data_IF_064721495913
#
_entry.id   IF_064721495913
#
_cell.length_a   1.000
_cell.length_b   1.000
_cell.length_c   1.000
_cell.angle_alpha   90.00
_cell.angle_beta   90.00
_cell.angle_gamma   90.00
#
_symmetry.space_group_name_H-M   'P 1'
#
loop_
_entity.id
_entity.type
_entity.pdbx_description
1 polymer ?
#
# COMPACT_ATOMS: atom_id res chain seq x y z
N UNK A 1 -25.12 3.96 -45.63
CA UNK A 1 -26.42 4.35 -44.85
C UNK A 1 -25.44 4.66 -43.37
N UNK A 2 -25.17 5.70 -43.47
CA UNK A 2 -24.72 6.04 -41.82
C UNK A 2 -25.77 6.25 -40.84
N UNK A 3 -25.77 5.89 -39.94
CA UNK A 3 -26.49 6.25 -38.44
C UNK A 3 -26.07 6.89 -37.95
N UNK A 4 -26.44 8.04 -36.52
CA UNK A 4 -25.18 8.67 -36.50
C UNK A 4 -24.75 8.55 -35.12
N UNK A 5 -23.39 9.24 -34.71
CA UNK A 5 -22.86 9.16 -33.31
C UNK A 5 -23.73 10.07 -33.00
N UNK A 6 -24.83 10.23 -31.54
CA UNK A 6 -25.33 10.88 -30.65
C UNK A 6 -25.91 9.90 -29.51
N UNK A 7 -25.28 9.54 -28.98
CA UNK A 7 -25.16 9.03 -27.33
C UNK A 7 -24.19 8.49 -26.27
N UNK A 8 -23.24 9.87 -26.36
CA UNK A 8 -21.88 8.48 -25.46
C UNK A 8 -21.72 10.36 -24.65
N UNK A 9 -22.68 10.89 -23.71
CA UNK A 9 -22.52 11.36 -22.57
C UNK A 9 -23.13 11.45 -21.61
N UNK A 10 -23.48 10.02 -20.90
CA UNK A 10 -23.94 10.53 -19.18
C UNK A 10 -24.13 8.81 -18.93
N UNK A 11 -23.30 8.89 -17.88
CA UNK A 11 -23.12 7.19 -17.04
C UNK A 11 -22.57 7.97 -16.21
N UNK A 12 -21.86 8.78 -15.68
CA UNK A 12 -21.01 8.85 -14.32
C UNK A 12 -21.69 8.95 -13.06
N UNK A 13 -22.28 7.66 -12.43
CA UNK A 13 -22.88 7.73 -10.95
C UNK A 13 -23.44 6.69 -10.79
N UNK A 14 -22.50 5.37 -10.07
CA UNK A 14 -23.16 4.77 -8.88
C UNK A 14 -22.10 3.22 -8.91
N UNK A 15 -21.42 3.14 -7.07
CA UNK A 15 -20.72 2.27 -7.27
C UNK A 15 -21.29 1.43 -5.95
N UNK A 16 -22.15 0.28 -6.26
CA UNK A 16 -22.48 -0.72 -4.81
C UNK A 16 -23.26 -2.05 -5.59
N UNK A 17 -22.12 -2.82 -6.02
CA UNK A 17 -22.88 -4.22 -6.12
C UNK A 17 -21.35 -5.32 -6.35
N UNK A 18 -20.34 -5.21 -5.88
CA UNK A 18 -19.61 -5.77 -6.13
C UNK A 18 -18.63 -6.96 -5.15
N UNK A 19 -19.23 -6.36 -3.64
CA UNK A 19 -18.47 -7.18 -2.43
C UNK A 19 -19.50 -8.62 -1.88
N UNK A 20 -20.79 -8.65 -2.69
CA UNK A 20 -21.25 -10.04 -1.84
C UNK A 20 -20.87 -11.26 -2.57
N UNK A 21 -19.96 -11.30 -3.15
CA UNK A 21 -19.66 -12.47 -4.04
C UNK A 21 -18.41 -13.23 -3.68
N UNK A 22 -17.35 -13.20 -2.22
CA UNK A 22 -16.48 -13.95 -2.02
C UNK A 22 -17.07 -15.05 -0.84
N UNK A 23 -18.31 -14.95 -0.05
CA UNK A 23 -18.80 -16.37 1.05
C UNK A 23 -19.29 -17.06 0.86
N UNK A 24 -19.06 -17.46 -0.92
CA UNK A 24 -19.95 -19.29 -0.86
C UNK A 24 -19.42 -20.11 -1.25
N UNK A 25 -19.01 -21.12 -0.36
CA UNK A 25 -18.94 -22.54 -0.74
C UNK A 25 -20.08 -23.62 -0.71
N UNK A 26 -19.94 -24.48 -1.38
CA UNK A 26 -21.16 -25.29 -2.15
C UNK A 26 -22.02 -26.50 -1.34
N UNK A 27 -22.83 -26.93 -0.87
CA UNK A 27 -23.71 -27.86 -0.91
C UNK A 27 -23.74 -28.75 0.10
N UNK A 28 -24.74 -28.88 0.46
CA UNK A 28 -25.03 -29.95 1.45
C UNK A 28 -27.15 -29.87 1.42
N UNK A 29 -27.00 -31.40 1.14
CA UNK A 29 -28.29 -31.60 1.27
C UNK A 29 -29.94 -31.39 2.13
N UNK A 30 -30.96 -30.86 1.17
CA UNK A 30 -32.43 -30.77 1.13
C UNK A 30 -33.16 -32.26 1.11
N UNK A 31 -33.54 -31.50 2.79
CA UNK A 31 -34.83 -32.59 3.06
C UNK A 31 -35.43 -32.55 4.16
N UNK A 32 -36.47 -32.01 4.57
CA UNK A 32 -37.19 -31.95 6.02
C UNK A 32 -36.53 -31.60 7.27
N UNK A 33 -37.82 -30.15 7.11
CA UNK A 33 -38.15 -29.91 8.33
C UNK A 33 -39.09 -28.40 7.70
N UNK A 34 -40.11 -28.46 7.95
CA UNK A 34 -41.44 -27.21 7.91
C UNK A 34 -41.24 -26.55 8.72
N UNK A 35 -41.71 -25.02 8.30
CA UNK A 35 -41.47 -23.35 8.61
C UNK A 35 -42.09 -22.86 9.82
N UNK A 36 -41.50 -23.21 11.28
CA UNK A 36 -42.54 -22.55 12.00
C UNK A 36 -42.72 -20.85 11.53
N UNK A 37 -44.23 -20.34 12.46
CA UNK A 37 -44.51 -19.10 12.00
C UNK A 37 -43.66 -18.16 12.34
N UNK A 38 -44.46 -17.38 11.79
CA UNK A 38 -43.78 -16.20 11.28
C UNK A 38 -44.20 -14.80 12.71
N UNK A 39 -43.39 -14.35 13.60
CA UNK A 39 -43.38 -13.51 14.44
C UNK A 39 -43.20 -11.89 14.37
N UNK A 40 -43.59 -10.76 14.78
CA UNK A 40 -43.32 -9.73 13.79
C UNK A 40 -42.34 -9.10 14.58
N UNK A 41 -41.27 -8.52 13.52
CA UNK A 41 -40.12 -7.84 13.60
C UNK A 41 -40.99 -6.97 14.88
N UNK A 42 -39.70 -6.83 15.80
CA UNK A 42 -40.23 -5.58 17.27
C UNK A 42 -38.44 -5.16 17.30
N UNK A 43 -38.15 -3.80 16.44
CA UNK A 43 -37.39 -3.15 16.69
C UNK A 43 -37.12 -2.53 18.16
N UNK A 44 -35.95 -3.20 18.34
CA UNK A 44 -35.18 -2.73 19.65
C UNK A 44 -33.51 -2.35 19.18
N UNK A 45 -33.88 -1.10 19.38
CA UNK A 45 -32.35 -0.34 19.48
C UNK A 45 -32.44 -0.47 21.05
N UNK A 46 -31.17 -0.23 21.17
CA UNK A 46 -30.83 0.11 22.71
C UNK A 46 -30.91 0.98 23.34
N UNK A 47 -30.69 1.57 24.14
CA UNK A 47 -31.35 3.38 24.71
C UNK A 47 -29.90 4.33 24.92
N UNK A 48 -29.76 5.24 23.94
CA UNK A 48 -28.87 6.19 24.60
C UNK A 48 -29.63 6.96 25.62
N UNK A 49 -29.23 7.10 26.69
CA UNK A 49 -30.00 7.96 27.89
C UNK A 49 -28.73 7.59 29.15
N UNK A 50 -27.99 8.62 29.83
CA UNK A 50 -28.06 9.81 29.89
C UNK A 50 -26.85 10.87 30.16
N UNK A 51 -26.78 11.89 29.78
CA UNK A 51 -25.17 12.93 30.31
C UNK A 51 -26.49 14.03 29.62
N UNK A 52 -26.76 14.97 30.68
CA UNK A 52 -26.66 16.27 30.97
C UNK A 52 -25.60 17.15 31.23
N UNK A 53 -25.43 18.12 30.40
CA UNK A 53 -24.41 19.34 30.77
C UNK A 53 -24.67 19.81 32.55
N UNK A 54 -23.78 19.97 33.62
CA UNK A 54 -24.14 21.05 34.36
C UNK A 54 -22.65 21.53 34.19
N UNK A 55 -22.38 22.91 33.88
CA UNK A 55 -21.07 23.71 33.95
C UNK A 55 -20.75 23.84 35.29
N UNK A 56 -19.35 25.07 35.54
CA UNK A 56 -19.01 25.42 36.48
C UNK A 56 -18.25 24.72 37.60
N UNK A 57 -17.13 24.56 38.39
CA UNK A 57 -16.06 25.83 37.67
C UNK A 57 -14.62 24.98 38.73
N UNK A 58 -13.34 25.06 37.93
CA UNK A 58 -12.56 25.06 38.39
C UNK A 58 -11.26 25.66 37.15
N UNK A 59 -11.32 27.04 37.25
CA UNK A 59 -10.07 27.76 36.94
C UNK A 59 -8.72 26.87 37.17
N UNK A 60 -8.15 25.94 36.37
CA UNK A 60 -6.18 26.25 36.56
C UNK A 60 -5.85 26.40 35.16
N UNK A 61 -4.95 27.26 35.41
CA UNK A 61 -4.05 27.94 34.58
C UNK A 61 -3.84 26.86 33.15
N UNK A 62 -4.26 26.46 32.37
CA UNK A 62 -4.02 25.66 30.98
C UNK A 62 -2.81 26.32 30.23
N UNK A 63 -1.88 26.21 30.49
CA UNK A 63 -0.27 26.63 29.53
C UNK A 63 -0.86 25.69 28.28
N UNK A 64 -1.94 26.37 27.03
CA UNK A 64 -2.08 26.40 26.00
C UNK A 64 -1.06 25.57 25.06
N UNK A 65 -1.16 24.29 24.78
CA UNK A 65 -0.53 22.77 23.74
C UNK A 65 0.53 23.62 23.10
N UNK A 66 -0.04 24.19 22.69
CA UNK A 66 0.46 25.17 21.14
C UNK A 66 1.64 25.62 21.47
N UNK A 67 2.59 25.93 22.94
CA UNK A 67 3.87 25.73 22.70
C UNK A 67 4.96 25.12 23.17
N UNK A 68 4.51 23.45 22.91
CA UNK A 68 5.44 22.18 23.06
C UNK A 68 5.45 22.00 22.13
N UNK A 69 4.84 22.52 21.40
CA UNK A 69 5.02 21.42 19.82
C UNK A 69 5.83 22.44 18.72
N UNK A 70 6.07 23.53 18.57
CA UNK A 70 7.46 24.13 18.55
C UNK A 70 8.72 24.18 18.37
N UNK A 71 9.00 22.97 18.91
CA UNK A 71 10.00 22.61 19.30
C UNK A 71 10.44 20.77 18.90
N UNK A 72 9.08 20.02 18.83
CA UNK A 72 9.21 18.50 18.33
C UNK A 72 9.18 18.82 16.77
N UNK A 73 8.60 19.38 16.48
CA UNK A 73 8.54 19.65 14.81
C UNK A 73 9.73 20.38 13.83
N UNK A 74 10.25 21.24 14.92
CA UNK A 74 11.63 22.18 14.73
C UNK A 74 12.68 21.07 14.24
N UNK A 75 12.74 20.05 15.86
CA UNK A 75 13.72 19.18 15.63
C UNK A 75 13.69 18.05 14.48
N UNK A 76 12.21 17.46 14.20
CA UNK A 76 12.00 16.60 13.40
C UNK A 76 12.41 16.90 11.84
N UNK A 77 12.17 18.41 11.78
CA UNK A 77 12.84 18.84 9.89
C UNK A 77 13.97 19.48 10.26
N UNK A 78 14.76 19.57 11.59
CA UNK A 78 15.80 19.82 11.27
C UNK A 78 16.80 17.99 11.06
N UNK A 79 16.21 17.00 11.40
CA UNK A 79 17.31 16.10 11.24
C UNK A 79 16.62 15.10 9.69
N UNK A 80 16.20 15.94 9.10
CA UNK A 80 15.98 15.78 7.33
C UNK A 80 15.56 14.77 6.64
N UNK A 81 14.58 13.45 7.72
CA UNK A 81 13.76 12.17 7.44
C UNK A 81 12.73 12.16 7.84
N UNK A 82 12.24 12.91 8.18
CA UNK A 82 10.83 12.82 8.46
C UNK A 82 9.84 13.36 8.01
N UNK A 83 9.18 13.15 7.01
CA UNK A 83 8.11 13.41 6.02
C UNK A 83 6.75 13.93 7.16
N UNK A 84 6.05 14.57 7.42
CA UNK A 84 5.04 14.94 8.32
C UNK A 84 3.98 14.26 7.51
N UNK A 85 4.14 13.33 7.09
CA UNK A 85 2.50 12.58 6.70
C UNK A 85 1.78 12.17 7.61
N UNK A 86 0.82 12.87 8.19
CA UNK A 86 -0.50 12.53 9.16
C UNK A 86 -0.80 11.26 10.00
N UNK A 87 0.51 10.54 10.27
CA UNK A 87 0.49 9.06 10.58
C UNK A 87 1.14 9.14 11.72
N UNK A 88 0.54 9.48 13.28
CA UNK A 88 0.68 9.90 14.43
C UNK A 88 0.28 8.58 15.44
N UNK A 89 0.41 7.74 15.63
CA UNK A 89 -0.58 6.70 16.96
C UNK A 89 -0.18 7.28 18.36
N UNK A 90 -1.18 7.39 18.81
CA UNK A 90 -1.49 8.34 19.96
C UNK A 90 -2.03 6.59 21.01
N UNK A 91 -1.47 6.24 21.28
CA UNK A 91 -1.97 4.95 22.51
C UNK A 91 -2.58 5.65 23.81
N UNK A 92 -3.20 4.89 23.95
CA UNK A 92 -4.51 4.65 25.14
C UNK A 92 -3.44 4.74 26.49
N UNK A 93 -3.60 5.79 27.40
CA UNK A 93 -3.05 5.65 28.66
C UNK A 93 -4.24 6.04 29.70
N UNK A 94 -3.97 4.88 30.69
CA UNK A 94 -4.49 5.47 31.94
C UNK A 94 -4.65 6.12 32.95
N UNK A 95 -5.14 7.23 33.74
CA UNK A 95 -4.90 8.08 34.53
C UNK A 95 -6.30 7.89 35.46
N UNK A 96 -5.99 7.46 36.52
CA UNK A 96 -7.07 7.03 37.57
C UNK A 96 -8.33 5.85 37.20
N UNK A 97 -7.88 5.20 35.93
CA UNK A 97 -8.70 5.17 35.49
C UNK A 97 -9.54 4.93 34.05
N UNK A 98 -9.13 6.38 33.82
CA UNK A 98 -9.92 6.89 32.84
C UNK A 98 -8.77 7.29 31.54
N UNK A 99 -9.28 6.62 30.84
CA UNK A 99 -8.01 6.81 29.62
C UNK A 99 -8.83 7.47 28.59
N UNK A 100 -6.88 8.02 27.99
CA UNK A 100 -6.99 9.78 27.40
C UNK A 100 -6.01 8.95 26.62
N UNK A 101 -5.77 9.81 25.01
CA UNK A 101 -4.66 9.84 24.14
C UNK A 101 -3.55 10.41 24.49
N UNK A 102 -2.26 9.89 24.49
CA UNK A 102 -0.97 10.29 24.45
C UNK A 102 -0.20 9.71 23.10
N UNK A 103 0.67 11.04 22.31
CA UNK A 103 1.54 10.38 21.50
C UNK A 103 2.46 9.51 21.45
N UNK A 104 2.65 8.67 21.15
CA UNK A 104 4.32 7.68 20.69
C UNK A 104 5.08 8.62 20.85
N UNK A 105 6.05 8.19 21.24
CA UNK A 105 7.41 8.69 21.25
C UNK A 105 8.07 8.86 19.85
N UNK A 106 8.07 9.70 19.37
CA UNK A 106 8.66 9.55 17.61
C UNK A 106 10.01 8.76 17.57
N UNK A 107 10.69 9.13 18.26
CA UNK A 107 12.04 8.23 18.43
C UNK A 107 12.09 6.39 18.03
N UNK A 108 10.63 5.98 19.00
CA UNK A 108 10.66 5.06 19.01
C UNK A 108 9.84 4.44 17.26
N UNK A 109 9.25 5.41 16.56
CA UNK A 109 8.62 5.19 15.57
C UNK A 109 9.67 5.30 14.66
N UNK A 110 10.41 6.10 14.47
CA UNK A 110 11.40 6.48 13.86
C UNK A 110 12.92 5.01 14.11
N UNK A 111 12.93 4.72 15.03
CA UNK A 111 13.57 3.51 14.75
C UNK A 111 13.03 2.00 14.44
N UNK A 112 11.13 1.62 14.83
CA UNK A 112 11.48 0.90 14.17
C UNK A 112 10.61 0.99 12.72
N UNK A 113 10.56 2.06 12.03
CA UNK A 113 10.78 2.29 11.44
C UNK A 113 12.22 2.25 10.06
N UNK A 114 13.31 2.67 10.48
CA UNK A 114 14.70 2.08 10.64
C UNK A 114 15.01 0.21 10.32
N UNK A 115 14.43 -0.22 11.58
CA UNK A 115 14.78 -1.56 11.52
C UNK A 115 13.98 -2.34 10.58
N UNK A 116 12.76 -1.88 10.34
CA UNK A 116 11.79 -2.52 8.71
C UNK A 116 12.86 -2.18 7.65
N UNK A 117 13.39 -1.08 7.27
CA UNK A 117 13.71 -0.51 6.17
C UNK A 117 14.97 -1.17 5.74
N UNK A 118 15.68 -1.66 6.98
CA UNK A 118 17.01 -2.13 6.35
C UNK A 118 16.94 -3.68 6.63
N UNK A 119 16.20 -3.71 7.42
CA UNK A 119 16.00 -5.68 7.65
C UNK A 119 15.42 -6.15 7.35
N UNK A 120 13.99 -5.66 6.23
CA UNK A 120 12.95 -6.07 5.64
C UNK A 120 11.92 -6.66 6.60
N UNK A 121 10.69 -6.27 6.65
CA UNK A 121 9.51 -6.87 7.38
C UNK A 121 9.11 -8.38 7.38
N UNK A 122 9.83 -9.10 6.28
CA UNK A 122 9.54 -10.79 6.23
C UNK A 122 10.99 -11.41 6.74
N UNK A 123 12.01 -10.29 7.35
CA UNK A 123 12.93 -11.39 7.92
C UNK A 123 12.49 -11.19 9.52
N UNK A 124 13.58 -12.01 10.79
CA UNK A 124 13.15 -11.63 11.89
C UNK A 124 13.35 -10.69 12.59
N UNK A 125 14.32 -10.21 12.28
CA UNK A 125 15.46 -8.95 12.61
C UNK A 125 14.32 -7.99 12.26
N UNK A 126 13.56 -7.74 10.62
CA UNK A 126 12.72 -6.89 10.92
C UNK A 126 11.46 -6.96 11.33
N UNK A 127 11.07 -8.33 11.59
CA UNK A 127 10.08 -8.41 12.27
C UNK A 127 9.61 -8.55 13.67
N UNK A 128 11.10 -7.66 14.44
CA UNK A 128 11.30 -7.34 15.64
C UNK A 128 10.55 -6.43 16.30
N UNK A 129 10.17 -5.39 14.84
CA UNK A 129 9.79 -4.20 14.92
C UNK A 129 8.20 -4.08 15.47
N UNK A 130 7.61 -4.74 14.40
CA UNK A 130 6.06 -4.97 15.45
C UNK A 130 6.12 -5.69 16.61
N UNK A 131 6.82 -6.84 17.17
CA UNK A 131 6.62 -7.57 18.01
C UNK A 131 6.86 -6.53 19.24
N UNK A 132 8.17 -5.73 19.51
CA UNK A 132 8.19 -4.86 20.55
C UNK A 132 7.10 -3.61 20.36
N UNK A 133 7.15 -3.32 19.41
CA UNK A 133 6.11 -2.11 19.12
C UNK A 133 5.04 -2.22 19.52
N UNK A 134 4.25 -2.93 19.03
CA UNK A 134 2.41 -3.60 19.61
C UNK A 134 2.27 -3.60 20.91
N UNK A 135 2.99 -4.57 21.83
CA UNK A 135 2.90 -4.24 23.50
C UNK A 135 3.66 -3.68 24.25
N UNK A 136 4.48 -2.16 23.51
CA UNK A 136 4.65 -1.43 24.41
C UNK A 136 3.56 -0.79 24.44
N UNK A 137 2.45 -0.78 24.17
CA UNK A 137 1.74 0.35 24.74
C UNK A 137 0.10 -0.13 24.38
N UNK A 138 -1.08 0.17 24.75
CA UNK A 138 -2.01 -0.03 24.07
C UNK A 138 -2.59 0.54 23.43
N UNK A 139 -2.80 -0.35 22.11
CA UNK A 139 -3.31 0.67 20.97
C UNK A 139 -4.24 0.70 20.75
N UNK A 140 -5.09 1.70 20.01
CA UNK A 140 -6.51 1.78 19.36
C UNK A 140 -6.51 0.85 18.52
N UNK A 141 -7.55 0.38 17.32
CA UNK A 141 -7.90 -0.09 16.23
C UNK A 141 -6.79 1.28 15.01
N UNK A 142 -6.93 2.71 15.57
CA UNK A 142 -6.75 3.38 14.59
C UNK A 142 -4.93 3.37 14.40
N UNK A 143 -4.97 3.49 16.11
CA UNK A 143 -3.48 3.19 16.52
C UNK A 143 -2.95 2.20 15.43
N UNK A 144 -3.27 1.25 15.75
CA UNK A 144 -2.99 0.01 14.82
C UNK A 144 -2.96 -0.01 13.32
N UNK A 145 -3.82 0.64 12.95
CA UNK A 145 -3.61 1.31 11.29
C UNK A 145 -2.13 2.35 11.35
N UNK A 146 -2.37 3.12 11.96
CA UNK A 146 -1.44 4.28 11.94
C UNK A 146 0.11 3.58 11.88
N UNK A 147 0.18 2.57 12.85
CA UNK A 147 1.62 1.96 12.90
C UNK A 147 2.15 1.10 11.92
N UNK A 148 0.83 0.52 11.77
CA UNK A 148 1.25 -0.63 9.63
C UNK A 148 1.28 0.70 9.04
N UNK A 149 1.03 1.53 8.91
CA UNK A 149 1.33 3.07 7.75
C UNK A 149 3.30 3.12 8.43
N UNK A 150 3.12 3.36 9.54
CA UNK A 150 4.64 4.07 9.04
C UNK A 150 5.64 2.84 9.58
N UNK A 151 5.67 1.35 9.16
CA UNK A 151 5.82 0.75 8.88
C UNK A 151 6.20 -0.18 7.20
N UNK A 152 5.10 -0.08 6.82
CA UNK A 152 4.82 -0.54 5.54
C UNK A 152 4.78 0.35 4.48
N UNK A 153 5.44 -0.06 3.49
CA UNK A 153 4.87 0.67 2.02
C UNK A 153 3.26 0.28 1.37
N UNK A 154 2.67 0.91 0.86
CA UNK A 154 1.51 1.26 0.69
C UNK A 154 1.16 -0.01 -0.06
N UNK A 155 1.86 -0.49 -0.87
CA UNK A 155 1.42 -2.46 -1.57
C UNK A 155 1.12 -3.26 -0.40
N UNK A 156 2.48 -3.13 0.51
CA UNK A 156 2.61 -4.01 2.07
C UNK A 156 0.67 -3.37 2.92
N UNK A 157 1.11 -2.62 3.13
CA UNK A 157 -0.76 -1.52 3.90
C UNK A 157 -1.16 -2.65 3.16
N UNK A 158 -1.41 -2.94 1.94
CA UNK A 158 -3.00 -3.14 1.37
C UNK A 158 -3.23 -4.46 1.80
N UNK A 159 -2.28 -5.10 1.77
CA UNK A 159 -1.64 -6.43 2.21
C UNK A 159 -2.42 -7.06 3.28
N UNK A 160 -1.74 -6.83 4.34
CA UNK A 160 -1.44 -6.42 5.70
C UNK A 160 -3.22 -5.73 6.53
N UNK A 161 -3.86 -5.33 5.72
CA UNK A 161 -5.17 -4.66 6.23
C UNK A 161 -6.41 -5.99 5.31
N UNK A 162 -5.91 -6.18 4.59
CA UNK A 162 -6.70 -7.34 4.07
C UNK A 162 -6.86 -8.82 4.94
N UNK A 163 -5.55 -9.23 5.08
CA UNK A 163 -5.04 -9.95 6.40
C UNK A 163 -5.53 -9.84 7.79
N UNK A 164 -5.85 -8.90 8.12
CA UNK A 164 -6.17 -8.14 9.78
C UNK A 164 -7.53 -8.33 9.43
N UNK A 165 -8.58 -7.52 8.37
CA UNK A 165 -9.80 -7.89 8.01
C UNK A 165 -10.40 -9.14 8.30
N UNK A 166 -9.37 -10.11 7.53
CA UNK A 166 -9.57 -11.70 7.53
C UNK A 166 -9.96 -12.42 9.23
N UNK A 167 -8.78 -11.98 9.71
CA UNK A 167 -8.51 -12.59 11.40
C UNK A 167 -9.35 -11.87 11.95
N UNK A 168 -9.97 -11.24 11.68
CA UNK A 168 -11.22 -10.22 12.39
C UNK A 168 -12.33 -10.79 11.86
N UNK A 169 -12.79 -10.70 10.85
CA UNK A 169 -13.88 -11.62 10.79
C UNK A 169 -14.14 -12.94 11.25
N UNK A 170 -12.77 -13.73 11.42
CA UNK A 170 -12.90 -15.12 12.21
C UNK A 170 -13.14 -14.79 13.65
N UNK A 171 -12.63 -13.67 14.09
CA UNK A 171 -12.11 -13.60 15.57
C UNK A 171 -14.18 -13.14 15.75
N UNK A 172 -14.69 -12.34 15.34
CA UNK A 172 -15.88 -12.15 15.63
C UNK A 172 -17.13 -13.41 15.38
N UNK A 173 -16.39 -14.08 14.44
CA UNK A 173 -17.36 -14.98 14.34
C UNK A 173 -17.63 -15.87 15.42
N UNK A 174 -16.28 -16.30 16.31
CA UNK A 174 -16.33 -17.46 17.18
C UNK A 174 -17.89 -17.24 18.18
N UNK A 175 -18.61 -17.87 18.62
CA UNK A 175 -19.40 -18.13 19.26
C UNK A 175 -18.97 -17.85 20.46
N UNK A 176 -20.12 -16.32 21.57
CA UNK A 176 -19.36 -16.54 22.84
C UNK A 176 -20.46 -16.05 24.03
N UNK A 177 -20.35 -16.29 25.09
CA UNK A 177 -21.07 -16.47 25.94
C UNK A 177 -21.57 -15.15 26.03
N UNK A 178 -22.76 -14.31 26.93
CA UNK A 178 -23.40 -13.77 27.13
C UNK A 178 -22.54 -12.73 28.00
N UNK A 179 -21.22 -13.31 28.91
CA UNK A 179 -20.79 -13.00 30.02
C UNK A 179 -19.30 -12.41 29.19
N UNK A 180 -19.18 -13.01 28.12
CA UNK A 180 -17.71 -12.67 27.90
C UNK A 180 -17.23 -11.10 27.29
N UNK A 181 -16.59 -10.55 27.88
CA UNK A 181 -16.17 -9.14 27.68
C UNK A 181 -16.18 -8.41 25.87
N UNK A 182 -16.05 -9.80 25.12
CA UNK A 182 -16.22 -9.52 23.79
C UNK A 182 -17.67 -9.68 23.09
N UNK A 183 -18.70 -10.14 23.35
CA UNK A 183 -19.95 -10.70 23.32
C UNK A 183 -20.65 -9.27 22.36
N UNK A 184 -20.58 -9.65 21.09
CA UNK A 184 -21.23 -8.26 20.43
C UNK A 184 -20.37 -8.13 19.37
N UNK A 185 -19.35 -7.79 20.29
CA UNK A 185 -18.14 -7.41 18.57
C UNK A 185 -18.04 -7.60 17.75
N UNK A 186 -18.34 -6.96 16.24
CA UNK A 186 -17.90 -7.52 14.80
C UNK A 186 -16.65 -7.34 14.05
N UNK A 187 -16.63 -7.32 13.93
CA UNK A 187 -14.89 -6.92 12.65
C UNK A 187 -14.85 -5.74 12.49
N UNK A 188 -16.10 -5.00 12.08
CA UNK A 188 -15.61 -3.61 12.11
C UNK A 188 -15.19 -2.81 13.62
N UNK A 189 -15.40 -3.38 14.25
CA UNK A 189 -15.36 -2.90 15.74
C UNK A 189 -13.95 -3.19 15.53
N UNK A 190 -12.75 -4.04 15.65
CA UNK A 190 -11.87 -4.91 15.86
C UNK A 190 -10.87 -3.74 15.14
N UNK A 191 -11.07 -3.97 13.94
CA UNK A 191 -10.01 -3.55 12.86
C UNK A 191 -10.35 -1.51 12.56
N UNK A 192 -11.24 -1.05 12.90
CA UNK A 192 -11.82 0.33 13.35
C UNK A 192 -12.46 0.83 11.73
N UNK A 193 -13.18 0.13 11.55
CA UNK A 193 -13.87 0.67 9.82
C UNK A 193 -15.18 0.88 10.11
N UNK A 194 -15.57 1.58 8.53
CA UNK A 194 -16.87 2.26 8.95
C UNK A 194 -17.61 3.25 9.97
N UNK A 195 -18.54 3.00 10.61
CA UNK A 195 -18.87 3.93 11.38
C UNK A 195 -17.75 4.01 12.91
N UNK A 196 -17.10 3.11 12.85
CA UNK A 196 -16.24 2.55 13.82
C UNK A 196 -14.48 3.04 13.97
N UNK A 197 -14.47 4.03 12.52
CA UNK A 197 -12.91 4.60 12.24
C UNK A 197 -12.79 6.02 13.22
N UNK A 198 -13.89 6.16 14.26
CA UNK A 198 -13.54 7.54 15.13
C UNK A 198 -13.30 7.48 16.23
N UNK A 199 -11.58 7.78 16.00
CA UNK A 199 -10.69 7.62 17.65
C UNK A 199 -11.60 8.23 19.09
N UNK A 200 -12.35 9.03 19.05
CA UNK A 200 -13.02 9.09 20.31
C UNK A 200 -14.04 8.08 20.45
N UNK A 201 -14.63 7.72 19.80
CA UNK A 201 -15.40 6.57 19.78
C UNK A 201 -14.62 5.05 20.52
N UNK A 202 -13.75 4.86 19.90
CA UNK A 202 -12.73 3.84 20.33
C UNK A 202 -11.89 4.05 21.23
N UNK A 203 -11.81 4.92 21.95
CA UNK A 203 -11.41 5.57 23.24
C UNK A 203 -12.24 4.71 24.39
N UNK A 204 -13.43 4.39 24.10
CA UNK A 204 -14.57 4.03 25.10
C UNK A 204 -14.14 2.61 25.22
N UNK A 205 -13.45 1.84 24.46
CA UNK A 205 -13.79 0.67 24.48
C UNK A 205 -13.06 0.01 25.20
N UNK A 206 -13.76 -1.56 25.29
CA UNK A 206 -12.80 -2.49 26.35
C UNK A 206 -11.64 -2.75 26.42
N UNK A 207 -10.36 -2.44 27.16
CA UNK A 207 -9.05 -2.60 27.32
C UNK A 207 -9.09 -3.93 26.35
N UNK A 208 -9.77 -5.35 26.83
CA UNK A 208 -9.70 -6.55 26.05
C UNK A 208 -9.79 -6.32 24.31
N UNK A 209 -10.85 -5.55 24.04
CA UNK A 209 -10.75 -5.09 22.45
C UNK A 209 -9.37 -4.91 22.31
N UNK A 210 -9.20 -3.79 22.75
CA UNK A 210 -7.84 -3.25 22.44
C UNK A 210 -6.51 -3.85 22.06
N UNK A 211 -6.45 -5.19 23.52
CA UNK A 211 -5.68 -5.98 23.17
C UNK A 211 -5.62 -7.19 22.02
N UNK A 212 -7.17 -6.94 21.79
CA UNK A 212 -7.39 -8.24 20.83
C UNK A 212 -6.98 -7.53 19.21
N UNK A 213 -7.44 -6.70 18.92
CA UNK A 213 -7.54 -5.47 17.97
C UNK A 213 -5.72 -5.45 17.30
N UNK A 214 -4.92 -4.74 18.82
CA UNK A 214 -2.80 -4.79 18.69
C UNK A 214 -2.39 -6.43 18.14
N UNK A 215 -3.42 -7.50 19.03
CA UNK A 215 -2.70 -8.73 18.45
C UNK A 215 -3.00 -9.05 17.28
N UNK A 216 -4.42 -8.94 16.53
CA UNK A 216 -4.29 -9.04 15.21
C UNK A 216 -4.08 -8.64 14.44
N UNK A 217 -4.05 -7.21 14.33
CA UNK A 217 -2.95 -6.04 14.09
C UNK A 217 -1.43 -6.75 13.58
N UNK A 218 -0.72 -7.27 14.64
CA UNK A 218 0.37 -7.78 14.77
C UNK A 218 0.85 -8.94 14.24
N UNK A 219 -0.57 -10.08 14.24
CA UNK A 219 -0.04 -11.00 13.63
C UNK A 219 -0.17 -11.02 11.86
N UNK A 220 -1.01 -9.50 11.62
CA UNK A 220 -1.41 -9.55 10.05
C UNK A 220 -0.09 -9.28 9.41
N UNK A 221 1.01 -8.85 10.10
CA UNK A 221 2.35 -8.62 9.52
C UNK A 221 3.04 -9.65 8.67
N UNK A 222 2.79 -11.19 9.03
CA UNK A 222 3.24 -12.24 8.75
C UNK A 222 2.38 -12.38 7.27
N UNK A 223 1.41 -12.17 7.08
CA UNK A 223 1.18 -12.17 5.30
C UNK A 223 1.30 -11.42 4.64
N UNK A 224 2.53 -10.13 5.18
CA UNK A 224 3.20 -9.43 4.42
C UNK A 224 4.06 -9.98 3.73
N UNK A 225 4.46 -9.80 2.09
CA UNK A 225 5.30 -10.25 1.33
C UNK A 225 6.25 -9.41 1.16
N UNK A 226 7.80 -9.54 1.27
CA UNK A 226 8.58 -9.13 0.35
C UNK A 226 8.51 -8.19 -0.47
N UNK A 227 8.32 -6.98 -0.36
CA UNK A 227 8.53 -6.07 -1.74
C UNK A 227 9.79 -6.73 -2.43
N UNK A 228 9.69 -7.15 -3.59
CA UNK A 228 10.82 -7.72 -3.68
C UNK A 228 12.13 -6.83 -3.82
N UNK A 229 13.28 -7.28 -3.33
CA UNK A 229 14.61 -7.14 -3.53
C UNK A 229 14.60 -6.30 -4.82
N UNK A 230 14.99 -5.54 -5.26
CA UNK A 230 15.76 -4.67 -6.54
C UNK A 230 16.13 -6.15 -7.40
N UNK A 231 15.18 -6.67 -8.51
CA UNK A 231 15.67 -8.06 -9.17
C UNK A 231 17.25 -8.15 -9.39
N UNK A 232 17.17 -9.70 -8.22
CA UNK A 232 18.86 -9.89 -8.58
C UNK A 232 19.66 -9.66 -9.87
N UNK A 233 20.11 -8.82 -9.67
CA UNK A 233 21.13 -8.56 -10.76
C UNK A 233 20.88 -9.11 -12.02
N UNK A 234 21.01 -10.96 -11.71
CA UNK A 234 20.81 -11.78 -13.04
C UNK A 234 19.65 -11.87 -13.79
N UNK A 235 18.48 -11.45 -13.30
CA UNK A 235 17.15 -11.36 -13.38
C UNK A 235 17.11 -10.23 -14.38
N UNK A 236 17.31 -8.59 -14.39
CA UNK A 236 17.18 -7.69 -14.73
C UNK A 236 17.28 -7.81 -16.39
N UNK A 237 16.14 -7.87 -17.01
CA UNK A 237 16.36 -7.96 -18.82
C UNK A 237 15.48 -6.62 -19.07
N UNK A 238 16.30 -6.45 -20.80
CA UNK A 238 15.27 -5.48 -21.58
C UNK A 238 14.25 -6.04 -21.54
N UNK A 239 12.91 -5.29 -21.48
CA UNK A 239 11.56 -5.42 -22.16
C UNK A 239 11.71 -5.19 -23.15
N UNK A 240 10.72 -5.89 -23.87
CA UNK A 240 10.54 -5.85 -25.78
C UNK A 240 10.16 -4.12 -25.97
N UNK A 241 9.94 -3.31 -25.51
CA UNK A 241 9.88 -1.75 -25.84
C UNK A 241 10.68 -1.07 -25.22
N UNK A 242 11.31 -1.33 -24.41
CA UNK A 242 11.84 -0.64 -23.15
C UNK A 242 13.10 -0.50 -23.95
N UNK A 243 13.98 0.99 -23.42
CA UNK A 243 14.81 2.14 -23.92
C UNK A 243 16.45 1.43 -22.84
N UNK A 244 16.85 1.06 -23.92
CA UNK A 244 18.38 0.63 -23.58
C UNK A 244 18.89 1.13 -22.17
N UNK A 245 18.86 2.46 -22.08
CA UNK A 245 19.31 3.39 -20.67
C UNK A 245 18.25 2.67 -19.99
N UNK A 246 16.79 2.54 -19.89
CA UNK A 246 16.53 1.90 -18.65
C UNK A 246 17.10 1.03 -18.08
N UNK A 247 17.28 -0.18 -19.23
CA UNK A 247 18.17 -1.17 -18.76
C UNK A 247 19.09 -0.89 -17.87
N UNK A 248 20.24 -0.06 -18.18
CA UNK A 248 21.54 0.25 -17.84
C UNK A 248 21.26 0.66 -16.31
N UNK A 249 20.20 1.63 -16.45
CA UNK A 249 19.48 2.15 -14.75
C UNK A 249 19.47 1.21 -13.76
N UNK A 250 18.23 0.02 -14.15
CA UNK A 250 18.08 -0.84 -13.43
C UNK A 250 19.12 -1.48 -13.03
N UNK A 251 19.77 -2.51 -14.01
CA UNK A 251 21.31 -2.95 -13.27
C UNK A 251 21.72 -2.42 -12.46
N UNK A 252 22.02 -1.15 -12.24
CA UNK A 252 22.97 -0.37 -11.82
C UNK A 252 22.32 -0.33 -10.20
N UNK A 253 21.20 -0.17 -10.33
CA UNK A 253 20.27 -0.30 -8.52
C UNK A 253 20.62 -1.17 -8.32
N UNK A 254 20.51 -2.48 -9.20
CA UNK A 254 20.68 -4.06 -8.89
C UNK A 254 21.89 -4.09 -7.73
N UNK A 255 23.18 -3.57 -8.67
CA UNK A 255 24.34 -4.09 -8.06
C UNK A 255 24.70 -2.70 -6.99
N UNK A 256 23.95 -1.96 -6.68
CA UNK A 256 23.99 -1.09 -5.48
C UNK A 256 23.68 -1.55 -4.13
N UNK A 257 22.71 -2.43 -4.70
CA UNK A 257 22.43 -3.65 -3.45
C UNK A 257 22.90 -4.77 -3.01
N UNK A 258 24.04 -4.61 -3.52
CA UNK A 258 25.17 -5.89 -3.44
C UNK A 258 26.00 -5.68 -2.57
N UNK A 259 26.30 -5.47 -1.40
CA UNK A 259 27.41 -5.36 -0.43
C UNK A 259 28.66 -5.97 -0.27
N UNK A 260 28.16 -7.32 -0.95
CA UNK A 260 29.46 -8.55 -0.51
C UNK A 260 30.18 -8.73 -1.36
N UNK A 261 30.15 -8.07 -2.91
CA UNK A 261 31.22 -7.91 -4.10
C UNK A 261 32.26 -6.88 -4.12
N UNK A 262 33.16 -7.93 -4.43
CA UNK A 262 34.15 -6.46 -4.95
C UNK A 262 33.83 -5.25 -6.36
N UNK A 263 34.25 -3.84 -6.50
CA UNK A 263 34.26 -2.92 -7.19
C UNK A 263 34.78 -3.77 -8.95
N UNK A 264 35.46 -4.18 -8.59
CA UNK A 264 36.00 -4.94 -10.17
C UNK A 264 35.01 -5.95 -10.26
N UNK A 265 34.68 -7.07 -9.47
CA UNK A 265 33.81 -8.35 -10.28
C UNK A 265 32.42 -7.67 -10.06
N UNK A 266 31.86 -6.26 -9.38
CA UNK A 266 30.94 -5.30 -9.92
C UNK A 266 30.93 -5.09 -11.35
N UNK A 267 31.84 -4.17 -11.57
CA UNK A 267 32.25 -3.43 -13.03
C UNK A 267 32.18 -4.85 -13.89
N UNK A 268 32.77 -5.88 -14.30
CA UNK A 268 33.20 -6.78 -14.97
C UNK A 268 31.77 -7.54 -15.35
N UNK A 269 30.41 -7.98 -13.84
CA UNK A 269 29.58 -8.67 -14.29
C UNK A 269 28.69 -7.38 -14.98
N UNK A 270 28.63 -6.11 -14.52
CA UNK A 270 27.75 -5.18 -15.11
C UNK A 270 27.71 -5.00 -16.86
N UNK A 271 29.04 -4.74 -16.78
CA UNK A 271 29.36 -4.95 -18.16
C UNK A 271 29.09 -6.10 -19.52
N UNK A 272 29.21 -7.61 -18.26
CA UNK A 272 28.43 -8.38 -19.27
C UNK A 272 27.12 -8.50 -19.33
N UNK A 273 26.16 -8.64 -18.42
CA UNK A 273 25.02 -8.18 -18.08
C UNK A 273 24.50 -7.04 -19.19
N UNK A 274 24.91 -5.45 -19.04
CA UNK A 274 24.63 -4.79 -19.87
C UNK A 274 24.52 -5.49 -21.69
N UNK A 275 25.20 -6.32 -21.61
CA UNK A 275 25.18 -6.93 -23.01
C UNK A 275 24.36 -8.09 -23.26
N UNK A 276 24.42 -9.04 -21.98
CA UNK A 276 23.22 -10.46 -21.93
C UNK A 276 22.11 -10.23 -21.91
N UNK A 277 21.71 -9.16 -21.44
CA UNK A 277 20.47 -8.71 -20.80
C UNK A 277 19.67 -7.43 -21.52
N UNK A 278 20.23 -7.54 -22.53
CA UNK A 278 19.47 -6.78 -23.71
C UNK A 278 18.99 -7.03 -24.45
N UNK A 279 17.67 -6.76 -24.90
CA UNK A 279 16.87 -7.81 -26.09
C UNK A 279 17.75 -7.71 -27.60
N UNK A 280 16.82 -8.88 -28.19
CA UNK A 280 17.49 -8.89 -29.24
C UNK A 280 17.99 -7.62 -30.21
N UNK A 281 16.91 -6.67 -30.64
CA UNK A 281 17.11 -5.80 -31.58
C UNK A 281 18.52 -4.83 -30.93
N UNK A 282 18.52 -4.45 -29.44
CA UNK A 282 19.59 -4.00 -29.11
C UNK A 282 20.94 -4.94 -29.02
N UNK A 283 20.83 -6.29 -28.80
CA UNK A 283 22.01 -7.22 -29.11
C UNK A 283 22.70 -7.36 -30.69
N UNK A 284 21.70 -6.80 -31.61
CA UNK A 284 22.34 -6.60 -33.00
C UNK A 284 23.57 -5.83 -33.05
N UNK A 285 22.95 -4.41 -32.25
CA UNK A 285 23.56 -2.81 -32.65
C UNK A 285 24.39 -3.43 -32.08
N UNK A 286 24.65 -3.63 -30.57
CA UNK A 286 25.80 -4.03 -29.91
C UNK A 286 26.78 -4.71 -30.16
N UNK A 287 26.33 -5.61 -31.06
CA UNK A 287 27.45 -6.74 -31.50
C UNK A 287 28.47 -6.72 -32.25
N UNK A 288 27.57 -4.97 -33.07
CA UNK A 288 28.78 -4.38 -34.25
C UNK A 288 30.21 -3.15 -33.16
N UNK A 289 29.89 -3.84 -32.25
CA UNK A 289 31.56 -2.98 -31.38
C UNK A 289 32.28 -3.83 -31.47
N UNK A 290 33.20 -3.46 -30.85
CA UNK A 290 35.02 -4.02 -30.72
C UNK A 290 34.91 -5.04 -28.95
N UNK A 291 35.32 -5.72 -29.41
CA UNK A 291 35.66 -6.82 -27.95
C UNK A 291 36.38 -5.89 -27.20
N UNK A 292 35.42 -5.88 -25.64
CA UNK A 292 36.63 -4.65 -24.92
C UNK A 292 35.58 -3.52 -24.88
N UNK A 293 34.48 -2.66 -25.89
CA UNK A 293 33.48 -1.59 -25.71
C UNK A 293 33.06 -1.64 -24.01
N UNK A 294 33.10 -0.23 -23.76
CA UNK A 294 32.37 0.02 -22.01
C UNK A 294 31.00 -0.32 -22.35
N UNK A 295 30.41 0.33 -21.21
CA UNK A 295 28.85 0.36 -21.41
C UNK A 295 28.06 1.95 -21.66
N UNK A 296 29.21 2.72 -21.69
CA UNK A 296 28.75 4.12 -22.22
C UNK A 296 28.93 3.91 -23.75
N UNK A 297 29.98 3.26 -24.54
CA UNK A 297 30.10 2.91 -26.15
C UNK A 297 28.66 2.17 -26.45
N UNK A 298 28.07 1.54 -25.67
CA UNK A 298 26.92 0.93 -26.03
C UNK A 298 25.71 1.92 -25.66
N UNK A 299 25.79 2.12 -24.74
CA UNK A 299 24.50 3.04 -25.03
C UNK A 299 24.65 4.24 -25.64
N UNK A 300 25.39 4.56 -26.00
CA UNK A 300 25.89 5.64 -27.70
C UNK A 300 25.07 5.40 -28.61
N UNK A 301 25.74 4.14 -29.22
CA UNK A 301 25.73 3.42 -30.02
C UNK A 301 23.53 2.55 -30.19
N UNK A 302 23.31 2.38 -28.99
CA UNK A 302 21.65 1.99 -29.05
C UNK A 302 20.88 3.11 -28.94
N UNK A 303 21.12 4.32 -28.32
CA UNK A 303 20.45 5.31 -28.40
C UNK A 303 20.63 5.91 -29.85
N UNK A 304 21.77 5.71 -30.99
CA UNK A 304 21.79 6.27 -32.04
C UNK A 304 20.67 6.02 -33.33
N UNK A 305 20.96 4.53 -32.91
CA UNK A 305 20.18 2.97 -33.83
C UNK A 305 18.21 3.36 -33.33
N UNK A 306 18.13 3.72 -32.34
CA UNK A 306 16.84 4.04 -31.71
C UNK A 306 16.28 5.45 -32.38
N UNK A 307 16.86 6.36 -32.30
CA UNK A 307 16.72 7.44 -32.78
C UNK A 307 16.61 7.58 -34.26
N UNK A 308 17.32 6.72 -35.53
CA UNK A 308 17.48 6.50 -36.91
C UNK A 308 16.32 5.98 -37.70
N UNK A 309 15.93 4.39 -36.20
CA UNK A 309 14.57 4.03 -36.40
C UNK A 309 13.30 4.89 -36.25
N UNK A 310 13.29 6.00 -35.46
CA UNK A 310 12.37 6.97 -35.14
C UNK A 310 12.33 7.81 -36.69
N UNK A 311 13.26 8.32 -36.72
CA UNK A 311 13.93 8.81 -37.95
C UNK A 311 12.98 8.57 -39.59
N UNK A 312 13.51 7.02 -39.36
CA UNK A 312 13.35 6.41 -40.81
C UNK A 312 11.63 5.86 -40.36
N UNK A 313 10.58 5.91 -39.34
CA UNK A 313 9.19 5.81 -39.57
C UNK A 313 8.85 7.05 -39.70
N UNK A 314 9.18 7.94 -39.70
CA UNK A 314 8.29 9.74 -39.85
C UNK A 314 8.60 9.96 -41.17
N UNK A 315 9.88 9.58 -41.65
CA UNK A 315 9.99 10.14 -42.67
C UNK A 315 9.34 8.85 -43.96
N UNK A 316 9.36 7.69 -43.47
CA UNK A 316 8.25 6.75 -44.19
C UNK A 316 6.67 6.93 -44.46
N UNK A 317 6.52 7.78 -42.94
CA UNK A 317 4.75 8.49 -42.93
C UNK A 317 4.59 9.55 -43.63
N UNK A 318 5.75 10.19 -43.85
CA UNK A 318 5.27 11.70 -44.79
C UNK A 318 5.37 11.41 -45.95
N UNK A 319 6.90 10.59 -46.49
CA UNK A 319 6.23 9.83 -48.20
C UNK A 319 5.10 8.94 -48.48
N UNK A 320 4.47 8.81 -47.67
CA UNK A 320 2.96 7.98 -47.20
C UNK A 320 2.08 9.20 -47.87
N UNK A 321 2.34 10.48 -46.97
CA UNK A 321 1.19 11.25 -47.14
C UNK A 321 0.97 11.86 -48.56
N UNK A 322 1.37 11.98 -49.54
CA UNK A 322 0.81 12.52 -51.40
C UNK A 322 0.47 11.00 -51.74
N UNK A 323 0.76 9.95 -51.48
CA UNK A 323 -0.12 8.87 -52.01
C UNK A 323 -1.63 8.52 -51.44
N UNK A 324 -1.80 8.93 -49.90
CA UNK A 324 -3.07 9.33 -49.84
C UNK A 324 -3.97 10.13 -50.29
N UNK A 325 -2.90 11.06 -50.79
CA UNK A 325 -3.54 12.31 -51.18
C UNK A 325 -3.98 12.36 -52.90
N UNK A 326 -3.86 11.27 -53.50
CA UNK A 326 -3.86 11.43 -54.66
C UNK A 326 -5.17 10.33 -54.87
N UNK A 327 -4.73 8.96 -53.93
CA UNK A 327 -6.19 8.43 -53.57
C UNK A 327 -7.26 9.47 -53.59
N UNK A 328 -7.58 10.05 -52.47
CA UNK A 328 -8.27 10.84 -52.25
C UNK A 328 -9.10 11.72 -53.31
N UNK A 329 -7.86 12.45 -53.92
CA UNK A 329 -8.49 13.16 -55.07
C UNK A 329 -8.78 12.33 -56.32
N UNK A 330 -8.80 11.10 -56.68
CA UNK A 330 -9.29 9.99 -57.87
C UNK A 330 -10.30 9.24 -57.49
N UNK A 331 -10.72 9.34 -56.21
CA UNK A 331 -12.21 9.29 -55.34
C UNK A 331 -13.04 10.38 -55.84
N UNK A 332 -12.84 11.72 -55.33
CA UNK A 332 -13.98 12.71 -56.14
C UNK A 332 -13.64 13.05 -57.49
N UNK A 333 -13.25 12.58 -58.31
CA UNK A 333 -13.34 12.91 -59.29
C UNK A 333 -14.01 11.78 -60.49
N UNK A 334 -14.68 10.62 -59.47
CA UNK A 334 -15.24 9.57 -59.97
C UNK A 334 -17.01 9.55 -59.42
N UNK A 335 -17.22 10.70 -58.34
CA UNK A 335 -18.87 10.86 -57.92
C UNK A 335 -19.24 11.70 -58.83
#
# INVERSE_FOLDING_TARGET
>A
PAVPESQLLTHMRQPAASVQRLCQLPGADASLMSPPPSVPVRELAPPLSTLSPSAEAAASTHKTSAGRWSGIIRDAILEGDWEPANTLAYPILFNQGQPWYEQHDWKILQQAKKTVKESGIKYEDGRAAPDWLFPADVNSPHDCQNLAHVLLSPSQYIIWQREWDRLACIEAAWPRDHNDPLYGFIADMITGSGAFSNMTLQLNYPLTLHHLAAHLARQSFYAVPEVSSPPAFTNVHQGLTEGYSHLIDRLSQAFLSQPDMTEEAKQTMFKLLAFENANDTTKTVLATLPKGADVGQMLELANHAMQNKKGTVVAHAEAMKPTTSLLAATVQRVS
#
